data_IF_284293209725
#
_entry.id   IF_284293209725
#
_cell.length_a   1.000
_cell.length_b   1.000
_cell.length_c   1.000
_cell.angle_alpha   90.00
_cell.angle_beta   90.00
_cell.angle_gamma   90.00
#
_symmetry.space_group_name_H-M   'P 1'
#
loop_
_entity.id
_entity.type
_entity.pdbx_description
1 polymer ?
#
# COMPACT_ATOMS: atom_id res chain seq x y z
N UNK A 1 -26.55 6.03 -38.88
CA UNK A 1 -24.75 6.49 -39.06
C UNK A 1 -24.44 7.44 -40.22
N UNK A 2 -24.46 8.79 -39.99
CA UNK A 2 -23.74 9.65 -40.96
C UNK A 2 -21.92 9.23 -40.81
N UNK A 3 -21.82 9.17 -42.33
CA UNK A 3 -20.52 8.89 -42.83
C UNK A 3 -19.48 10.05 -42.36
N UNK A 4 -18.45 9.45 -41.56
CA UNK A 4 -17.28 10.77 -41.24
C UNK A 4 -17.37 12.01 -42.16
N UNK A 5 -17.64 12.90 -42.51
CA UNK A 5 -16.80 14.05 -43.25
C UNK A 5 -15.38 13.55 -43.70
N UNK A 6 -15.07 13.67 -45.28
CA UNK A 6 -13.78 13.31 -46.51
C UNK A 6 -12.93 14.48 -45.97
N UNK A 7 -13.28 15.63 -44.93
CA UNK A 7 -12.64 16.82 -44.57
C UNK A 7 -12.40 16.92 -43.40
N UNK A 8 -11.02 17.26 -42.79
CA UNK A 8 -10.51 16.94 -41.91
C UNK A 8 -11.11 18.08 -40.62
N UNK A 9 -11.49 17.46 -39.65
CA UNK A 9 -12.60 18.03 -39.01
C UNK A 9 -12.09 18.72 -37.72
N UNK A 10 -11.43 19.75 -37.24
CA UNK A 10 -11.15 20.43 -35.86
C UNK A 10 -11.76 19.94 -34.77
N UNK A 11 -11.32 19.07 -33.77
CA UNK A 11 -11.94 18.96 -32.95
C UNK A 11 -11.60 20.01 -31.42
N UNK A 12 -12.44 20.61 -30.57
CA UNK A 12 -12.09 21.41 -29.76
C UNK A 12 -13.05 21.45 -28.20
N UNK A 13 -13.31 22.27 -27.46
CA UNK A 13 -13.55 22.15 -26.61
C UNK A 13 -15.47 21.83 -26.42
N UNK A 14 -15.94 23.08 -27.66
CA UNK A 14 -17.32 23.20 -28.19
C UNK A 14 -17.70 22.16 -28.53
N UNK A 15 -16.52 20.90 -29.01
CA UNK A 15 -16.98 19.44 -29.85
C UNK A 15 -17.74 18.32 -28.78
N UNK A 16 -18.72 17.81 -28.89
CA UNK A 16 -19.38 16.50 -28.04
C UNK A 16 -19.09 15.77 -28.58
N UNK A 17 -18.41 14.42 -27.87
CA UNK A 17 -17.95 13.12 -28.87
C UNK A 17 -18.49 12.41 -27.57
N UNK A 18 -19.66 11.50 -28.61
CA UNK A 18 -20.30 10.81 -27.99
C UNK A 18 -19.93 9.06 -27.94
N UNK A 19 -19.48 8.26 -27.10
CA UNK A 19 -18.71 7.27 -26.88
C UNK A 19 -20.01 6.35 -26.69
N UNK A 20 -19.84 5.55 -27.26
CA UNK A 20 -21.44 4.51 -27.23
C UNK A 20 -20.53 3.04 -27.43
N UNK A 21 -20.33 2.37 -27.43
CA UNK A 21 -20.69 0.49 -27.75
C UNK A 21 -19.36 0.13 -28.63
N UNK A 22 -18.02 0.89 -28.04
CA UNK A 22 -16.93 0.74 -29.38
C UNK A 22 -15.83 0.57 -28.04
N UNK A 23 -15.03 -0.12 -28.67
CA UNK A 23 -13.45 -0.04 -28.18
C UNK A 23 -12.51 1.17 -29.15
N UNK A 24 -12.04 1.87 -28.55
CA UNK A 24 -10.75 2.92 -28.69
C UNK A 24 -9.30 2.61 -28.16
N UNK A 25 -8.21 3.50 -29.09
CA UNK A 25 -6.99 3.37 -28.44
C UNK A 25 -6.63 4.18 -26.92
N UNK A 26 -6.35 3.84 -26.28
CA UNK A 26 -6.18 5.16 -25.00
C UNK A 26 -5.33 6.27 -25.03
N UNK A 27 -4.67 6.77 -26.16
CA UNK A 27 -4.03 7.58 -26.90
C UNK A 27 -5.72 8.48 -27.16
N UNK A 28 -6.57 7.70 -28.45
CA UNK A 28 -7.01 8.89 -28.85
C UNK A 28 -8.73 8.87 -27.73
N UNK A 29 -8.69 8.25 -26.43
CA UNK A 29 -9.81 8.23 -25.58
C UNK A 29 -9.04 10.08 -24.74
N UNK A 30 -7.48 9.81 -24.37
CA UNK A 30 -6.73 11.05 -23.51
C UNK A 30 -6.70 11.88 -24.56
N UNK A 31 -6.81 12.55 -26.04
CA UNK A 31 -6.91 13.26 -27.09
C UNK A 31 -8.63 13.76 -26.67
N UNK A 32 -9.61 13.15 -26.37
CA UNK A 32 -10.96 13.13 -26.57
C UNK A 32 -11.48 14.04 -25.01
N UNK A 33 -11.12 13.14 -24.06
CA UNK A 33 -10.86 13.81 -22.62
C UNK A 33 -10.47 14.79 -22.92
N UNK A 34 -9.14 15.45 -23.27
CA UNK A 34 -8.54 17.15 -23.05
C UNK A 34 -8.59 17.77 -24.14
N UNK A 35 -9.79 17.82 -25.29
CA UNK A 35 -9.83 18.94 -26.23
C UNK A 35 -11.35 18.43 -26.48
N UNK A 36 -12.40 17.98 -26.24
CA UNK A 36 -13.63 17.78 -26.29
C UNK A 36 -14.56 17.06 -25.15
N UNK A 37 -16.05 18.15 -25.09
CA UNK A 37 -16.96 17.78 -24.11
C UNK A 37 -17.32 16.07 -24.39
N UNK A 38 -16.97 15.39 -23.56
CA UNK A 38 -17.26 13.28 -23.78
C UNK A 38 -18.39 13.38 -23.16
N UNK A 39 -19.35 12.37 -23.72
CA UNK A 39 -20.52 11.56 -23.18
C UNK A 39 -20.13 10.21 -23.18
N UNK A 40 -20.30 9.70 -22.46
CA UNK A 40 -20.87 8.18 -22.21
C UNK A 40 -22.00 7.58 -22.33
N UNK A 41 -23.02 6.94 -23.50
CA UNK A 41 -23.95 6.94 -23.85
C UNK A 41 -24.21 5.09 -23.36
N UNK A 42 -23.33 4.13 -23.78
CA UNK A 42 -23.51 3.01 -23.41
C UNK A 42 -21.61 2.45 -23.20
N UNK A 43 -21.34 1.82 -22.24
CA UNK A 43 -19.97 1.17 -21.71
C UNK A 43 -19.17 1.05 -22.93
N UNK A 44 -17.88 1.29 -22.98
CA UNK A 44 -16.89 0.97 -23.69
C UNK A 44 -15.53 0.56 -23.53
N UNK A 45 -14.65 0.43 -24.45
CA UNK A 45 -13.21 -0.39 -23.94
C UNK A 45 -12.08 0.50 -24.19
N UNK A 46 -11.45 0.99 -23.74
CA UNK A 46 -9.97 1.63 -23.73
C UNK A 46 -9.05 0.47 -24.13
N UNK A 47 -7.80 0.16 -24.95
CA UNK A 47 -6.77 -0.52 -25.54
C UNK A 47 -5.69 0.15 -25.79
N UNK A 48 -4.68 -0.75 -26.14
CA UNK A 48 -3.51 -0.01 -26.74
C UNK A 48 -3.60 0.62 -27.42
N UNK A 49 -2.63 1.54 -28.16
CA UNK A 49 -2.10 2.20 -28.96
C UNK A 49 -1.27 1.35 -30.14
N UNK A 50 -1.95 1.19 -31.41
CA UNK A 50 -1.08 0.56 -32.02
C UNK A 50 -1.29 1.61 -33.16
N UNK A 51 -0.06 2.22 -34.41
CA UNK A 51 0.17 3.32 -34.93
C UNK A 51 -0.21 2.17 -36.43
N UNK A 52 0.01 0.78 -36.04
CA UNK A 52 -0.56 0.13 -38.06
C UNK A 52 -1.93 -0.15 -37.76
N UNK A 53 -2.72 0.38 -36.58
CA UNK A 53 -3.95 -0.19 -36.72
C UNK A 53 -5.44 1.04 -36.59
N UNK A 54 -6.91 0.68 -36.55
CA UNK A 54 -7.41 1.83 -36.71
C UNK A 54 -7.57 1.61 -34.94
N UNK A 55 -7.62 2.77 -34.50
CA UNK A 55 -7.94 3.82 -33.44
C UNK A 55 -9.28 3.62 -32.84
N UNK A 56 -10.13 3.39 -33.52
CA UNK A 56 -11.54 3.40 -33.12
C UNK A 56 -12.02 1.76 -33.67
N UNK A 57 -12.64 0.84 -33.12
CA UNK A 57 -13.06 -1.05 -33.58
C UNK A 57 -14.37 -0.86 -32.76
N UNK A 58 -15.10 -2.01 -33.41
CA UNK A 58 -15.99 -2.73 -32.57
C UNK A 58 -16.09 -3.31 -31.13
N UNK A 59 -16.54 -3.18 -30.31
CA UNK A 59 -17.10 -3.07 -28.65
C UNK A 59 -16.65 -4.82 -28.39
N UNK A 60 -15.99 -5.45 -28.04
CA UNK A 60 -16.17 -6.79 -27.56
C UNK A 60 -15.11 -7.81 -28.08
N UNK A 61 -14.19 -6.75 -28.89
CA UNK A 61 -12.92 -6.97 -29.70
C UNK A 61 -11.65 -7.58 -29.31
N UNK A 62 -11.81 -6.71 -27.25
CA UNK A 62 -11.03 -7.06 -26.47
C UNK A 62 -9.94 -7.51 -26.71
N UNK A 63 -8.95 -7.29 -27.12
CA UNK A 63 -7.33 -7.75 -27.12
C UNK A 63 -7.26 -8.31 -25.15
N UNK A 64 -6.94 -9.44 -25.20
CA UNK A 64 -6.37 -9.65 -24.44
C UNK A 64 -4.87 -9.44 -24.01
N UNK A 65 -5.03 -7.88 -24.49
CA UNK A 65 -3.50 -7.33 -24.85
C UNK A 65 -3.70 -5.52 -23.39
N UNK A 66 -2.60 -6.29 -22.27
CA UNK A 66 -3.06 -5.61 -21.12
C UNK A 66 -1.89 -4.50 -21.50
N UNK A 67 -2.45 -3.27 -21.31
CA UNK A 67 -1.40 -1.82 -21.63
C UNK A 67 -0.83 -1.07 -20.55
N UNK A 68 -0.30 -0.29 -20.93
CA UNK A 68 0.30 1.01 -19.72
C UNK A 68 -0.90 2.43 -19.82
N UNK A 69 -1.49 2.23 -18.31
CA UNK A 69 -2.16 3.51 -18.09
C UNK A 69 -1.77 4.35 -17.05
N UNK A 70 -0.90 5.71 -18.51
CA UNK A 70 0.10 6.34 -17.60
C UNK A 70 -0.71 7.69 -17.71
N UNK A 71 -0.16 9.18 -17.64
CA UNK A 71 -0.30 10.38 -18.01
C UNK A 71 0.69 10.62 -18.65
N UNK A 72 0.76 10.79 -19.86
CA UNK A 72 2.04 11.46 -20.69
C UNK A 72 2.30 12.90 -21.20
N UNK A 73 0.49 13.47 -20.28
CA UNK A 73 0.30 15.44 -20.59
C UNK A 73 0.19 15.48 -19.82
N UNK A 74 0.11 17.01 -19.67
CA UNK A 74 -0.70 17.61 -18.52
C UNK A 74 -2.37 17.64 -18.78
N UNK A 75 -2.85 17.46 -17.55
CA UNK A 75 -4.07 17.40 -17.54
C UNK A 75 -5.30 18.22 -17.62
N UNK A 76 -5.90 18.74 -18.49
CA UNK A 76 -6.81 19.57 -18.56
C UNK A 76 -7.46 20.01 -17.46
N UNK A 77 -8.28 20.99 -17.08
CA UNK A 77 -9.41 21.10 -16.43
C UNK A 77 -10.21 20.36 -16.93
N UNK A 78 -11.15 20.40 -18.36
CA UNK A 78 -11.96 19.73 -19.04
C UNK A 78 -11.72 18.28 -19.07
N UNK A 79 -10.73 17.55 -19.15
CA UNK A 79 -10.49 16.22 -19.22
C UNK A 79 -10.85 15.65 -17.43
N UNK A 80 -10.53 16.46 -16.16
CA UNK A 80 -10.91 16.26 -15.03
C UNK A 80 -12.71 16.15 -15.32
N UNK A 81 -13.56 17.35 -15.64
CA UNK A 81 -14.76 17.82 -15.62
C UNK A 81 -15.72 15.92 -16.04
N UNK A 82 -14.86 15.37 -17.57
CA UNK A 82 -15.40 14.87 -18.59
C UNK A 82 -15.40 13.20 -17.38
N UNK A 83 -14.47 13.49 -16.86
CA UNK A 83 -14.05 11.91 -16.17
C UNK A 83 -15.30 12.36 -15.03
N UNK A 84 -15.32 12.96 -14.18
CA UNK A 84 -16.52 13.54 -13.28
C UNK A 84 -17.85 13.10 -13.65
N UNK A 85 -18.02 13.14 -15.03
CA UNK A 85 -19.38 12.98 -15.85
C UNK A 85 -19.60 11.61 -16.22
N UNK A 86 -18.83 10.72 -16.07
CA UNK A 86 -18.67 9.22 -16.46
C UNK A 86 -19.45 8.68 -15.46
N UNK A 87 -19.96 7.95 -15.73
CA UNK A 87 -20.96 6.28 -14.64
C UNK A 87 -19.38 5.52 -14.15
N UNK A 88 -19.59 5.35 -12.91
CA UNK A 88 -18.44 4.34 -12.52
C UNK A 88 -18.34 3.20 -13.51
N UNK A 89 -17.65 1.94 -13.32
CA UNK A 89 -17.27 0.87 -14.47
C UNK A 89 -17.77 1.43 -16.01
N UNK A 90 -17.70 2.28 -16.62
CA UNK A 90 -18.41 2.62 -17.87
C UNK A 90 -16.95 2.29 -19.17
N UNK A 91 -15.71 2.03 -18.26
CA UNK A 91 -14.68 2.25 -19.12
C UNK A 91 -13.95 0.84 -19.13
N UNK A 92 -14.24 -0.42 -19.91
CA UNK A 92 -13.63 -1.51 -20.09
C UNK A 92 -12.58 -1.50 -20.48
N UNK A 93 -11.41 -2.38 -19.97
CA UNK A 93 -9.81 -2.82 -19.78
C UNK A 93 -8.98 -3.56 -19.11
N UNK A 94 -7.86 -3.77 -20.03
CA UNK A 94 -7.26 -4.41 -19.49
C UNK A 94 -5.83 -3.90 -19.18
N UNK A 95 -5.52 -3.43 -17.74
CA UNK A 95 -4.17 -2.97 -17.53
C UNK A 95 -2.88 -4.43 -17.33
N UNK A 96 -1.99 -3.72 -17.64
CA UNK A 96 -0.64 -4.19 -17.46
C UNK A 96 -0.05 -3.11 -16.55
N UNK A 97 -0.14 -2.11 -16.60
CA UNK A 97 0.50 -1.01 -15.77
C UNK A 97 -0.30 0.28 -15.17
N UNK A 98 -0.15 0.58 -14.27
CA UNK A 98 -1.09 2.13 -14.02
C UNK A 98 -0.10 2.94 -13.33
N UNK A 99 0.06 4.49 -13.57
CA UNK A 99 1.12 5.32 -13.01
C UNK A 99 0.54 6.40 -13.40
N UNK A 100 -0.27 6.87 -12.13
CA UNK A 100 -0.66 8.34 -11.83
C UNK A 100 -0.15 8.98 -10.57
N UNK A 101 1.25 10.42 -10.55
CA UNK A 101 0.82 10.83 -9.74
C UNK A 101 0.72 12.40 -10.00
N UNK A 102 0.90 13.12 -8.78
CA UNK A 102 -0.07 14.25 -8.48
C UNK A 102 -1.07 14.67 -9.97
N UNK A 103 -2.28 14.30 -9.85
CA UNK A 103 -2.79 14.45 -10.47
C UNK A 103 -4.73 13.98 -10.57
N UNK A 104 -5.32 14.95 -11.22
CA UNK A 104 -6.97 14.66 -11.30
C UNK A 104 -7.04 13.33 -11.82
N UNK A 105 -6.58 13.19 -12.85
CA UNK A 105 -6.82 11.85 -13.39
C UNK A 105 -6.84 10.13 -12.46
N UNK A 106 -6.25 10.70 -11.18
CA UNK A 106 -6.43 9.47 -10.35
C UNK A 106 -8.08 8.73 -10.06
N UNK A 107 -8.84 10.25 -10.05
CA UNK A 107 -10.77 9.89 -9.97
C UNK A 107 -11.12 9.02 -10.98
N UNK A 108 -10.64 8.65 -12.24
CA UNK A 108 -10.44 7.91 -13.23
C UNK A 108 -10.87 6.38 -12.94
N UNK A 109 -10.14 5.75 -11.90
CA UNK A 109 -9.98 4.25 -11.47
C UNK A 109 -11.72 3.77 -10.89
N UNK A 110 -12.84 4.62 -10.42
CA UNK A 110 -13.98 4.26 -10.27
C UNK A 110 -14.44 4.19 -11.61
N UNK A 111 -14.50 4.75 -12.67
CA UNK A 111 -14.95 4.54 -13.43
C UNK A 111 -14.09 3.25 -14.88
N UNK A 112 -13.30 2.54 -13.96
CA UNK A 112 -12.67 1.79 -14.76
C UNK A 112 -13.33 0.17 -14.40
N UNK A 113 -13.54 -0.38 -15.42
CA UNK A 113 -14.23 -1.90 -15.59
C UNK A 113 -12.66 -2.48 -15.88
N UNK A 114 -12.40 -2.85 -14.82
CA UNK A 114 -11.13 -3.74 -14.55
C UNK A 114 -11.32 -5.51 -14.95
N UNK A 115 -11.19 -6.10 -15.60
CA UNK A 115 -11.57 -7.42 -15.76
C UNK A 115 -11.15 -8.29 -14.41
N UNK A 116 -11.94 -8.92 -13.81
CA UNK A 116 -11.09 -9.79 -12.33
C UNK A 116 -9.64 -10.33 -12.78
N UNK A 117 -9.94 -11.06 -13.58
CA UNK A 117 -8.40 -11.63 -14.30
C UNK A 117 -7.42 -10.76 -14.23
N UNK A 118 -7.52 -9.63 -14.15
CA UNK A 118 -5.90 -9.03 -15.13
C UNK A 118 -5.03 -9.32 -13.60
N UNK A 119 -4.05 -9.18 -14.73
CA UNK A 119 -3.01 -9.14 -13.44
C UNK A 119 -2.00 -7.93 -13.87
N UNK A 120 -2.00 -6.83 -12.82
CA UNK A 120 -1.19 -5.61 -12.84
C UNK A 120 0.08 -5.67 -12.38
N UNK A 121 1.34 -5.27 -13.57
CA UNK A 121 2.78 -5.69 -13.05
C UNK A 121 2.51 -4.21 -11.87
N UNK A 122 2.26 -3.09 -12.17
CA UNK A 122 2.59 -2.02 -11.74
C UNK A 122 1.16 -0.89 -11.21
N UNK A 123 0.61 -1.20 -10.42
CA UNK A 123 0.30 0.06 -9.72
C UNK A 123 0.75 1.39 -8.74
N UNK A 124 1.32 2.36 -9.37
CA UNK A 124 1.30 3.54 -8.52
C UNK A 124 0.94 4.15 -8.46
N UNK A 125 0.19 5.61 -7.57
CA UNK A 125 -0.74 6.37 -7.58
C UNK A 125 0.30 7.14 -6.04
N UNK A 126 0.25 8.34 -6.55
CA UNK A 126 0.83 9.47 -5.97
C UNK A 126 -0.08 10.79 -5.49
N UNK A 127 -0.82 10.98 -4.45
CA UNK A 127 -1.16 12.16 -4.42
C UNK A 127 -1.24 13.04 -3.62
N UNK A 128 -0.01 14.44 -3.37
CA UNK A 128 0.28 15.31 -2.33
C UNK A 128 -0.87 16.20 -1.97
N UNK A 129 -1.98 16.76 -2.95
CA UNK A 129 -3.27 16.89 -2.67
C UNK A 129 -4.55 16.11 -2.57
N UNK A 130 -5.45 16.20 -1.85
CA UNK A 130 -6.92 15.84 -1.33
C UNK A 130 -7.71 15.79 -2.82
N UNK A 131 -7.66 16.94 -3.69
CA UNK A 131 -8.65 17.20 -4.61
C UNK A 131 -8.37 16.02 -5.61
N UNK A 132 -6.79 15.21 -5.55
CA UNK A 132 -6.54 14.13 -6.87
C UNK A 132 -7.57 13.20 -6.41
N UNK A 133 -8.25 12.56 -5.50
CA UNK A 133 -7.98 11.71 -4.94
C UNK A 133 -9.59 11.76 -4.20
N UNK A 134 -10.08 13.05 -4.48
CA UNK A 134 -11.59 13.20 -3.69
C UNK A 134 -12.50 12.18 -4.32
N UNK A 135 -12.64 12.18 -5.68
CA UNK A 135 -13.86 11.19 -6.20
C UNK A 135 -13.60 9.98 -6.28
N UNK A 136 -12.19 9.42 -5.84
CA UNK A 136 -12.23 8.25 -5.60
C UNK A 136 -12.17 7.72 -3.95
N UNK A 137 -12.28 8.63 -3.24
CA UNK A 137 -12.78 8.95 -1.86
C UNK A 137 -14.06 8.86 -1.13
N UNK A 138 -14.73 9.39 -2.15
CA UNK A 138 -16.60 9.54 -2.00
C UNK A 138 -17.04 8.32 -2.41
N UNK A 139 -16.64 7.63 -3.50
CA UNK A 139 -16.89 6.08 -3.44
C UNK A 139 -17.49 5.30 -2.39
N UNK A 140 -19.19 4.86 -2.53
CA UNK A 140 -19.52 4.00 -1.60
C UNK A 140 -18.81 2.66 -1.97
N UNK A 141 -18.93 2.07 -3.06
CA UNK A 141 -18.69 0.66 -3.65
C UNK A 141 -16.83 0.57 -4.03
N UNK A 142 -16.54 -0.20 -3.33
CA UNK A 142 -15.10 -0.42 -3.78
C UNK A 142 -15.10 -0.83 -5.28
N UNK A 143 -14.37 -0.54 -5.99
CA UNK A 143 -13.70 -0.71 -7.41
C UNK A 143 -12.62 -1.79 -7.52
N UNK A 144 -13.06 -2.32 -8.36
CA UNK A 144 -12.01 -4.06 -8.63
C UNK A 144 -10.68 -3.77 -9.14
N UNK A 145 -9.67 -4.28 -8.85
CA UNK A 145 -8.20 -3.81 -8.84
C UNK A 145 -7.23 -5.45 -9.72
N UNK A 146 -8.19 -5.79 -10.74
CA UNK A 146 -7.88 -7.21 -10.67
C UNK A 146 -7.38 -8.27 -10.07
N UNK A 147 -7.32 -9.48 -10.18
CA UNK A 147 -6.64 -10.91 -9.66
C UNK A 147 -5.27 -11.01 -8.93
N UNK A 148 -4.74 -10.11 -9.49
CA UNK A 148 -3.06 -9.90 -9.19
C UNK A 148 -2.26 -8.50 -9.08
N UNK A 149 -1.65 -7.94 -8.53
CA UNK A 149 -1.06 -6.94 -8.11
C UNK A 149 0.33 -7.44 -7.99
N UNK A 150 1.32 -7.27 -8.91
CA UNK A 150 2.75 -7.78 -8.49
C UNK A 150 3.22 -6.49 -7.65
N UNK A 151 3.54 -5.13 -8.03
CA UNK A 151 3.89 -4.20 -7.08
C UNK A 151 2.91 -2.90 -6.97
N UNK A 152 2.48 -2.51 -5.85
CA UNK A 152 1.82 -1.53 -5.57
C UNK A 152 1.69 -0.12 -4.41
N UNK A 153 2.10 0.77 -5.13
CA UNK A 153 2.51 1.76 -4.46
C UNK A 153 1.52 2.60 -4.39
N UNK A 154 1.40 3.58 -2.95
CA UNK A 154 0.59 4.33 -2.66
C UNK A 154 0.75 5.60 -1.79
N UNK A 155 1.35 6.55 -2.17
CA UNK A 155 1.94 7.77 -1.54
C UNK A 155 1.02 9.16 -1.36
N UNK A 156 1.24 9.25 -0.12
CA UNK A 156 0.47 10.43 0.40
C UNK A 156 -1.02 10.16 0.64
N UNK A 157 -1.67 11.30 -0.36
CA UNK A 157 -3.31 11.05 0.21
C UNK A 157 -3.96 9.92 -0.89
N UNK A 158 -3.07 9.24 -1.61
CA UNK A 158 -3.56 8.16 -2.40
C UNK A 158 -3.28 6.50 -1.42
N UNK A 159 -2.65 7.17 -0.59
CA UNK A 159 -3.16 6.10 0.54
C UNK A 159 -4.18 5.58 0.81
N UNK A 160 -5.15 6.52 1.14
CA UNK A 160 -6.47 6.64 1.27
C UNK A 160 -7.37 5.85 -0.27
N UNK A 161 -6.70 5.40 -1.22
CA UNK A 161 -7.50 4.65 -2.16
C UNK A 161 -7.55 3.62 -1.53
N UNK A 162 -6.63 2.60 -1.47
CA UNK A 162 -6.90 1.55 -0.93
C UNK A 162 -8.32 1.49 -0.21
N UNK A 163 -9.02 1.88 0.83
CA UNK A 163 -9.89 1.45 1.21
C UNK A 163 -10.84 1.90 0.49
N UNK A 164 -10.98 2.10 -0.88
CA UNK A 164 -11.83 1.89 -2.23
C UNK A 164 -11.88 0.84 -3.26
N UNK A 165 -10.69 0.07 -2.91
CA UNK A 165 -10.65 -0.96 -3.52
C UNK A 165 -10.91 -2.54 -3.28
N UNK A 166 -11.56 -3.23 -4.11
CA UNK A 166 -12.23 -4.24 -3.78
C UNK A 166 -10.60 -5.78 -4.01
N UNK A 167 -10.14 -5.60 -2.45
CA UNK A 167 -9.12 -6.64 -2.15
C UNK A 167 -9.09 -8.22 -2.03
N UNK A 168 -9.76 -8.57 -1.33
CA UNK A 168 -10.41 -9.82 -0.82
C UNK A 168 -9.91 -10.83 -1.40
N UNK A 169 -10.18 -10.90 -2.90
CA UNK A 169 -9.50 -11.96 -3.63
C UNK A 169 -8.25 -11.58 -4.60
N UNK A 170 -7.87 -10.59 -4.15
CA UNK A 170 -7.02 -9.69 -4.95
C UNK A 170 -4.85 -10.78 -4.47
N UNK A 171 -4.13 -11.09 -5.17
CA UNK A 171 -3.22 -11.30 -4.80
C UNK A 171 -2.13 -9.84 -4.72
N UNK A 172 -1.31 -9.44 -4.04
CA UNK A 172 -0.25 -8.98 -4.02
C UNK A 172 1.14 -9.13 -3.60
N UNK A 173 1.93 -8.79 -4.41
CA UNK A 173 3.31 -9.56 -3.95
C UNK A 173 3.73 -8.74 -3.08
N UNK A 174 4.12 -7.10 -3.97
CA UNK A 174 4.37 -6.11 -3.11
C UNK A 174 3.95 -4.66 -3.04
N UNK A 175 3.18 -4.40 -1.62
CA UNK A 175 2.77 -3.16 -1.18
C UNK A 175 3.38 -2.27 -0.24
N UNK A 176 3.59 -1.07 -0.75
CA UNK A 176 4.11 0.00 -0.24
C UNK A 176 3.44 1.24 0.06
N UNK A 177 3.20 1.70 1.22
CA UNK A 177 2.48 2.62 1.47
C UNK A 177 2.91 3.81 2.14
N UNK A 178 2.84 4.98 1.60
CA UNK A 178 4.29 5.70 2.37
C UNK A 178 3.05 7.07 2.53
N UNK A 179 2.88 7.98 3.78
CA UNK A 179 2.46 8.86 3.87
C UNK A 179 3.36 9.84 4.92
N UNK A 180 3.50 11.31 4.73
CA UNK A 180 4.15 11.72 5.08
C UNK A 180 3.67 13.25 6.16
N UNK A 181 1.99 13.29 5.77
CA UNK A 181 1.22 13.77 6.80
C UNK A 181 0.32 13.45 7.51
N UNK A 182 -0.32 13.38 8.59
CA UNK A 182 -1.40 12.77 9.02
C UNK A 182 -2.72 12.74 8.05
N UNK A 183 -2.44 14.19 7.59
CA UNK A 183 -3.92 14.07 6.98
C UNK A 183 -4.30 13.05 5.93
N UNK A 184 -2.90 12.81 5.09
CA UNK A 184 -2.47 11.45 3.99
C UNK A 184 -3.14 10.16 4.46
N UNK A 185 -3.46 9.51 5.56
CA UNK A 185 -4.35 8.64 6.13
C UNK A 185 -5.30 9.08 6.85
N UNK A 186 -5.97 9.83 7.01
CA UNK A 186 -6.93 10.26 7.53
C UNK A 186 -8.54 9.48 7.16
N UNK A 187 -8.60 9.69 5.97
CA UNK A 187 -9.59 8.56 5.44
C UNK A 187 -9.68 7.31 5.62
N UNK A 188 -8.13 6.79 5.93
CA UNK A 188 -8.06 5.35 6.49
C UNK A 188 -8.38 5.05 7.92
N UNK A 189 -8.10 6.40 8.57
CA UNK A 189 -8.14 6.37 10.57
C UNK A 189 -9.39 6.37 10.62
N UNK A 190 -10.00 6.95 9.83
CA UNK A 190 -11.95 6.96 10.18
C UNK A 190 -12.30 5.48 9.77
N UNK A 191 -12.10 4.92 9.23
CA UNK A 191 -12.95 3.74 9.22
C UNK A 191 -12.95 3.10 10.29
N UNK A 192 -14.57 2.83 10.43
CA UNK A 192 -15.08 2.33 11.45
C UNK A 192 -14.82 0.77 12.04
N UNK A 193 -14.64 -0.16 11.09
CA UNK A 193 -14.05 -1.55 10.75
C UNK A 193 -12.89 -2.04 9.80
N UNK A 194 -11.89 -2.80 10.42
CA UNK A 194 -11.14 -3.26 9.82
C UNK A 194 -11.67 -3.59 8.55
N UNK A 195 -10.56 -3.14 6.51
CA UNK A 195 -10.73 -3.03 5.75
C UNK A 195 -9.88 -4.44 5.16
N UNK A 196 -10.23 -5.08 4.62
CA UNK A 196 -9.31 -6.29 3.82
C UNK A 196 -7.93 -5.44 2.57
N UNK A 197 -7.23 -6.17 3.17
CA UNK A 197 -5.75 -5.85 2.43
C UNK A 197 -5.60 -6.70 0.97
N UNK A 198 -6.05 -7.86 0.77
CA UNK A 198 -6.12 -8.93 -0.24
C UNK A 198 -4.77 -10.12 0.53
N UNK A 199 -4.58 -10.72 -0.23
CA UNK A 199 -3.35 -11.70 0.32
C UNK A 199 -1.78 -10.90 -0.42
N UNK A 200 -1.19 -10.35 0.66
CA UNK A 200 -0.14 -9.30 0.45
C UNK A 200 1.28 -10.29 0.74
N UNK A 201 1.95 -10.76 0.15
CA UNK A 201 3.25 -10.96 0.21
C UNK A 201 4.66 -10.40 1.34
N UNK A 202 4.61 -9.36 0.36
CA UNK A 202 5.39 -8.05 0.97
C UNK A 202 5.06 -6.67 1.33
N UNK A 203 5.58 -6.25 2.65
CA UNK A 203 4.25 -5.17 2.73
C UNK A 203 5.28 -3.93 3.68
N UNK A 204 5.59 -2.91 2.95
CA UNK A 204 6.31 -1.95 3.66
C UNK A 204 5.36 -0.44 3.92
N UNK A 205 5.75 -0.13 5.29
CA UNK A 205 4.78 1.07 5.51
C UNK A 205 5.82 1.96 6.18
N UNK A 206 5.47 3.19 5.71
CA UNK A 206 6.40 4.78 6.23
C UNK A 206 5.70 5.71 6.78
N UNK A 207 6.46 6.24 7.85
CA UNK A 207 5.71 7.78 8.28
C UNK A 207 4.40 7.36 8.96
N UNK A 208 3.50 8.01 8.54
CA UNK A 208 2.07 8.02 8.92
C UNK A 208 1.33 6.43 8.77
N UNK A 209 1.56 6.52 7.46
CA UNK A 209 1.13 5.07 6.91
C UNK A 209 1.39 4.20 7.56
N UNK A 210 2.33 3.77 8.32
CA UNK A 210 1.94 2.81 9.74
C UNK A 210 1.05 3.19 10.82
N UNK A 211 0.17 3.87 10.92
CA UNK A 211 -0.88 4.37 11.58
C UNK A 211 -2.15 3.12 10.98
N UNK A 212 -2.09 3.19 9.44
CA UNK A 212 -2.92 2.54 8.64
C UNK A 212 -3.10 0.83 9.42
N UNK A 213 -2.40 0.07 9.67
CA UNK A 213 -2.15 -0.94 10.40
C UNK A 213 -3.50 -1.24 11.75
N UNK A 214 -3.78 -0.32 12.42
CA UNK A 214 -4.67 -0.32 13.13
C UNK A 214 -6.05 -0.52 12.34
N UNK A 215 -5.93 -0.39 11.15
CA UNK A 215 -7.61 -0.52 10.03
C UNK A 215 -7.21 -1.89 8.76
N UNK A 216 -6.48 -2.29 9.51
CA UNK A 216 -6.32 -3.43 8.12
C UNK A 216 -6.49 -4.97 9.20
N UNK A 217 -7.93 -5.66 8.08
CA UNK A 217 -7.83 -6.92 9.00
C UNK A 217 -6.46 -7.83 8.39
N UNK A 218 -5.88 -8.32 9.72
CA UNK A 218 -4.39 -8.84 8.86
C UNK A 218 -4.33 -10.13 9.56
N UNK A 219 -5.46 -10.67 10.35
CA UNK A 219 -5.34 -11.62 11.04
C UNK A 219 -4.72 -13.23 10.01
N UNK A 220 -5.57 -13.46 9.17
CA UNK A 220 -4.95 -14.23 7.87
C UNK A 220 -4.24 -13.80 7.11
N UNK A 221 -3.34 -12.80 6.88
CA UNK A 221 -2.43 -12.34 6.39
C UNK A 221 -0.67 -13.60 6.73
N UNK A 222 -0.45 -13.48 5.70
CA UNK A 222 0.74 -14.56 5.52
C UNK A 222 2.23 -13.43 4.74
N UNK A 223 2.97 -12.90 5.20
CA UNK A 223 3.88 -12.01 5.14
C UNK A 223 5.35 -13.10 4.78
N UNK A 224 6.15 -12.58 3.55
CA UNK A 224 7.35 -13.07 3.58
C UNK A 224 8.14 -12.02 4.50
N UNK A 225 7.97 -10.37 4.07
CA UNK A 225 8.61 -9.20 4.67
C UNK A 225 7.74 -8.59 5.11
N UNK A 226 7.37 -7.98 6.29
CA UNK A 226 6.82 -6.71 7.18
C UNK A 226 7.98 -5.87 7.34
N UNK A 227 7.78 -5.12 6.80
CA UNK A 227 8.66 -3.65 6.81
C UNK A 227 7.82 -2.17 7.58
N UNK A 228 8.40 -2.00 8.79
CA UNK A 228 8.03 -0.45 9.06
C UNK A 228 9.04 0.27 9.69
N UNK A 229 9.22 1.36 8.76
CA UNK A 229 9.78 2.37 9.20
C UNK A 229 9.23 3.86 9.53
N UNK A 230 9.80 4.21 10.67
CA UNK A 230 9.09 6.12 11.08
C UNK A 230 10.16 6.68 12.27
N UNK A 231 10.71 7.62 11.17
CA UNK A 231 11.79 8.38 11.82
C UNK A 231 11.45 9.44 12.86
N UNK A 232 9.77 9.62 13.23
CA UNK A 232 9.20 10.84 14.01
C UNK A 232 8.17 9.92 15.13
N UNK A 233 7.86 10.35 16.19
CA UNK A 233 7.14 9.89 16.93
C UNK A 233 5.76 9.61 16.93
N UNK A 234 5.02 10.47 16.30
CA UNK A 234 3.92 11.13 15.09
C UNK A 234 3.60 10.57 14.32
N UNK A 235 4.29 9.98 13.81
CA UNK A 235 3.95 8.45 12.97
C UNK A 235 3.86 7.27 13.00
N UNK A 236 3.89 6.88 14.75
CA UNK A 236 3.23 5.69 15.22
C UNK A 236 2.40 6.08 16.45
N UNK A 237 1.55 7.00 16.46
CA UNK A 237 0.33 7.80 17.79
C UNK A 237 -0.65 7.27 17.41
N UNK A 238 -1.10 6.79 15.86
CA UNK A 238 -2.41 6.00 15.69
C UNK A 238 -2.22 4.71 16.45
N UNK A 239 -1.23 3.88 15.92
CA UNK A 239 -0.79 2.04 16.89
C UNK A 239 -0.80 2.53 18.31
N UNK A 240 0.24 3.19 18.84
CA UNK A 240 0.52 3.45 20.07
C UNK A 240 -1.03 3.64 20.92
N UNK A 241 -1.83 4.42 20.74
CA UNK A 241 -3.30 4.68 21.12
C UNK A 241 -4.25 3.62 21.04
N UNK A 242 -3.74 2.33 20.69
CA UNK A 242 -4.62 0.93 20.67
C UNK A 242 -4.44 0.67 21.94
N UNK A 243 -5.32 0.59 22.78
CA UNK A 243 -5.78 -0.35 23.76
C UNK A 243 -5.69 -1.89 24.05
N UNK A 244 -5.99 -2.07 23.19
CA UNK A 244 -5.64 -4.18 22.11
C UNK A 244 -4.59 -4.08 21.43
N UNK A 245 -3.86 -4.73 21.63
CA UNK A 245 -2.80 -4.96 20.46
C UNK A 245 -3.55 -5.54 19.61
N UNK A 246 -2.92 -5.41 18.06
CA UNK A 246 -3.52 -6.21 17.07
C UNK A 246 -2.96 -7.66 16.60
N UNK A 247 -3.55 -8.83 15.79
CA UNK A 247 -3.11 -9.48 15.39
C UNK A 247 -2.18 -9.14 13.80
N UNK A 248 -0.68 -9.43 13.44
CA UNK A 248 -0.15 -8.87 12.13
C UNK A 248 -0.49 -10.74 11.61
N UNK A 249 -1.16 -11.20 11.77
CA UNK A 249 -0.89 -12.67 11.10
C UNK A 249 0.59 -13.32 11.37
N UNK A 250 0.68 -14.15 9.69
CA UNK A 250 2.06 -14.91 10.49
C UNK A 250 3.12 -13.93 9.69
N UNK A 251 4.26 -14.03 9.75
CA UNK A 251 5.20 -12.97 9.49
C UNK A 251 6.39 -13.85 9.35
N UNK A 252 7.22 -13.92 7.77
CA UNK A 252 8.57 -14.85 8.09
C UNK A 252 9.76 -14.03 8.40
N UNK A 253 9.57 -12.52 7.57
CA UNK A 253 10.88 -11.50 7.96
C UNK A 253 10.09 -10.52 8.57
N UNK A 254 10.55 -9.46 9.88
CA UNK A 254 10.11 -8.67 10.39
C UNK A 254 10.97 -7.69 10.46
N UNK A 255 11.07 -6.34 9.51
CA UNK A 255 11.82 -5.60 10.20
C UNK A 255 11.24 -3.95 10.94
N UNK A 256 11.60 -3.30 11.87
CA UNK A 256 11.30 -2.42 12.99
C UNK A 256 12.54 -1.35 12.45
N UNK A 257 12.21 -0.27 12.11
CA UNK A 257 13.09 1.00 12.03
C UNK A 257 12.32 2.17 12.56
N UNK A 258 13.73 2.75 13.71
CA UNK A 258 13.22 3.85 14.57
C UNK A 258 11.43 3.89 15.38
N UNK A 259 10.91 4.85 15.47
CA UNK A 259 9.70 4.94 16.15
C UNK A 259 8.82 3.32 16.12
N UNK A 260 8.96 2.84 14.63
CA UNK A 260 8.27 1.21 14.86
C UNK A 260 8.52 0.49 15.52
N UNK A 261 9.83 0.55 16.33
CA UNK A 261 10.02 -0.23 17.46
C UNK A 261 9.33 -0.55 18.46
N UNK A 262 8.81 0.44 18.21
CA UNK A 262 7.34 0.84 19.55
C UNK A 262 6.47 -0.46 19.27
N UNK A 263 6.12 0.16 18.04
CA UNK A 263 4.76 -0.88 17.41
C UNK A 263 4.82 -1.94 17.86
N UNK A 264 5.79 -2.54 17.86
CA UNK A 264 5.81 -3.98 18.56
C UNK A 264 5.40 -4.47 20.20
N UNK A 265 5.19 -3.73 20.73
CA UNK A 265 4.03 -3.36 21.80
C UNK A 265 3.04 -3.56 21.19
N UNK A 266 2.23 -3.54 20.66
CA UNK A 266 0.42 -3.11 20.11
C UNK A 266 0.04 -4.14 19.46
N UNK A 267 1.17 -5.43 18.88
CA UNK A 267 1.16 -6.86 17.86
C UNK A 267 1.05 -7.80 18.91
N UNK A 268 0.02 -8.30 17.88
CA UNK A 268 0.11 -9.87 19.05
C UNK A 268 0.25 -10.99 17.69
N UNK A 269 1.69 -11.67 17.69
CA UNK A 269 1.91 -12.41 16.98
C UNK A 269 0.81 -13.97 17.26
N UNK A 270 0.54 -14.45 15.97
CA UNK A 270 -0.28 -15.87 15.80
C UNK A 270 0.94 -16.94 16.52
N UNK A 271 0.56 -17.98 17.93
CA UNK A 271 0.72 -19.00 18.57
C UNK A 271 1.59 -19.45 18.09
N UNK A 272 1.19 -20.30 16.42
CA UNK A 272 1.68 -21.00 15.19
C UNK A 272 2.69 -19.89 14.95
N UNK A 273 3.39 -18.81 14.42
CA UNK A 273 4.16 -18.38 13.89
C UNK A 273 5.70 -18.77 14.42
N UNK A 274 6.65 -18.99 13.38
CA UNK A 274 7.57 -18.49 13.89
C UNK A 274 8.65 -17.54 12.86
N UNK A 275 9.00 -16.41 13.48
CA UNK A 275 9.79 -15.58 12.71
C UNK A 275 10.97 -15.71 12.42
N UNK A 276 11.26 -16.15 11.30
CA UNK A 276 12.50 -16.57 10.54
C UNK A 276 13.71 -15.19 10.68
N UNK A 277 13.23 -13.74 10.70
CA UNK A 277 14.18 -12.81 11.47
C UNK A 277 13.47 -11.65 11.82
N UNK A 278 13.94 -11.34 12.88
CA UNK A 278 13.12 -9.96 13.58
C UNK A 278 14.56 -9.15 13.59
N UNK A 279 14.41 -8.23 12.87
CA UNK A 279 15.57 -6.94 12.99
C UNK A 279 14.72 -5.84 13.42
N UNK A 280 15.23 -5.25 14.69
CA UNK A 280 15.22 -4.05 15.12
C UNK A 280 16.13 -2.85 15.23
N UNK A 281 16.11 -1.95 14.40
CA UNK A 281 16.85 -0.34 14.95
C UNK A 281 16.97 0.73 15.16
N UNK A 282 17.06 1.39 15.95
CA UNK A 282 16.53 2.27 16.66
C UNK A 282 17.72 3.21 17.21
N UNK A 283 18.05 4.45 16.47
CA UNK A 283 19.34 5.46 16.07
C UNK A 283 19.11 6.67 17.53
N UNK A 284 18.02 6.55 18.19
CA UNK A 284 18.06 7.30 19.22
C UNK A 284 17.41 6.77 20.80
N UNK A 285 17.20 6.81 21.37
CA UNK A 285 17.14 6.02 22.84
C UNK A 285 15.41 6.31 22.73
N UNK A 286 14.99 7.98 22.08
CA UNK A 286 13.64 7.83 22.39
C UNK A 286 12.76 7.79 21.44
N UNK A 287 13.22 6.77 20.81
CA UNK A 287 12.85 5.60 19.62
C UNK A 287 12.05 4.31 20.52
N UNK A 288 12.91 3.80 21.35
CA UNK A 288 12.57 2.73 22.08
C UNK A 288 12.12 2.91 23.18
N UNK A 289 11.87 4.39 23.71
CA UNK A 289 10.97 5.05 25.01
C UNK A 289 9.76 4.12 25.00
N UNK A 290 8.78 4.01 24.43
CA UNK A 290 7.50 3.28 24.68
C UNK A 290 7.48 1.75 24.79
N UNK A 291 8.89 1.31 24.13
CA UNK A 291 8.78 0.06 24.92
C UNK A 291 9.24 -0.37 26.07
N UNK A 292 10.20 0.60 26.35
CA UNK A 292 11.49 0.49 27.69
C UNK A 292 10.59 1.06 28.90
N UNK A 293 9.17 1.84 29.26
CA UNK A 293 8.26 2.09 29.56
C UNK A 293 7.12 1.08 30.10
N UNK A 294 7.18 0.12 29.18
CA UNK A 294 6.31 -1.49 29.60
C UNK A 294 6.65 -1.64 31.05
N UNK A 295 5.46 -1.90 31.60
CA UNK A 295 5.92 -2.40 32.79
C UNK A 295 5.92 -3.82 33.12
N UNK A 296 4.84 -4.67 31.95
CA UNK A 296 5.28 -6.20 31.41
C UNK A 296 6.43 -6.24 30.49
N UNK A 297 7.73 -7.49 30.58
CA UNK A 297 7.74 -7.50 28.59
C UNK A 297 7.02 -8.44 28.01
N UNK A 298 6.89 -7.76 26.47
CA UNK A 298 6.11 -8.45 25.25
C UNK A 298 7.03 -9.64 25.10
N UNK A 299 5.90 -10.25 24.30
CA UNK A 299 6.19 -11.90 24.21
C UNK A 299 5.96 -11.75 21.96
N UNK A 300 7.84 -12.21 21.42
CA UNK A 300 7.86 -11.92 20.02
C UNK A 300 7.30 -13.63 19.44
N UNK A 301 7.19 -14.48 20.35
CA UNK A 301 6.92 -15.72 19.98
C UNK A 301 8.41 -16.50 19.86
N UNK A 302 8.43 -16.88 18.71
CA UNK A 302 9.44 -18.44 18.32
C UNK A 302 10.03 -17.53 17.40
N UNK A 303 11.49 -17.23 17.63
CA UNK A 303 12.38 -16.32 16.30
C UNK A 303 14.08 -17.35 15.97
N UNK A 304 13.85 -17.60 14.85
CA UNK A 304 14.89 -17.78 14.34
C UNK A 304 16.28 -17.25 14.40
N UNK A 305 16.44 -16.25 14.08
CA UNK A 305 17.50 -15.12 13.92
C UNK A 305 16.84 -14.02 14.49
N UNK A 306 17.53 -13.44 15.25
CA UNK A 306 17.08 -12.03 16.26
C UNK A 306 18.33 -10.85 16.36
N UNK A 307 18.19 -9.85 15.26
CA UNK A 307 19.34 -8.78 15.00
C UNK A 307 18.46 -7.30 15.54
N UNK A 308 19.16 -7.15 16.98
CA UNK A 308 18.92 -5.65 17.47
C UNK A 308 20.30 -4.71 17.31
N UNK A 309 20.08 -3.25 16.25
CA UNK A 309 21.08 -2.76 16.20
C UNK A 309 20.87 -1.23 16.75
N UNK A 310 21.55 -0.41 17.53
CA UNK A 310 21.47 0.59 18.06
C UNK A 310 20.71 0.58 19.21
N UNK A 311 20.04 1.24 19.83
CA UNK A 311 19.01 1.63 20.65
C UNK A 311 18.11 0.70 21.07
N UNK A 312 17.92 0.09 19.94
CA UNK A 312 17.01 -0.88 19.92
C UNK A 312 17.86 -2.30 20.62
N UNK A 313 18.93 -2.25 20.89
CA UNK A 313 19.56 -3.64 21.91
C UNK A 313 19.02 -3.44 23.48
N UNK A 314 18.37 -1.69 24.05
CA UNK A 314 18.12 -2.30 25.07
C UNK A 314 16.43 -2.49 25.06
N UNK A 315 15.66 -3.18 24.19
CA UNK A 315 14.44 -3.66 24.41
C UNK A 315 14.35 -5.13 24.91
N UNK A 316 15.65 -5.79 24.52
CA UNK A 316 15.78 -6.90 25.26
C UNK A 316 15.04 -6.92 26.50
N UNK A 317 15.71 -6.08 27.30
CA UNK A 317 15.28 -5.93 28.76
C UNK A 317 13.51 -5.69 28.93
N UNK A 318 12.70 -5.59 27.67
CA UNK A 318 11.02 -5.61 28.24
C UNK A 318 10.59 -6.56 27.06
N UNK A 319 11.72 -8.14 26.93
CA UNK A 319 10.92 -8.98 25.67
C UNK A 319 11.30 -10.17 26.40
N UNK A 320 10.00 -10.91 25.89
CA UNK A 320 10.16 -12.40 26.20
C UNK A 320 10.28 -13.44 24.84
N UNK A 321 10.59 -14.26 24.82
CA UNK A 321 10.73 -15.45 23.79
C UNK A 321 10.12 -16.53 24.39
N UNK A 322 9.35 -17.60 23.71
CA UNK A 322 9.13 -18.79 23.84
C UNK A 322 9.74 -19.22 24.29
N UNK A 323 9.42 -19.99 25.07
CA UNK A 323 10.54 -20.91 26.61
C UNK A 323 10.97 -22.27 25.60
N UNK A 324 10.58 -22.94 24.33
CA UNK A 324 10.80 -24.17 23.58
C UNK A 324 11.30 -23.58 22.52
N UNK A 325 11.82 -21.85 22.39
CA UNK A 325 12.47 -21.34 21.39
C UNK A 325 14.21 -21.47 21.59
N UNK A 326 14.90 -21.87 20.43
CA UNK A 326 16.13 -22.13 19.81
C UNK A 326 16.77 -21.31 19.01
N UNK A 327 17.09 -20.19 19.42
CA UNK A 327 17.52 -19.40 18.12
C UNK A 327 18.95 -20.08 17.03
N UNK A 328 18.99 -19.47 15.82
CA UNK A 328 20.03 -20.03 15.96
C UNK A 328 21.36 -18.66 15.13
N UNK A 329 20.84 -17.48 15.26
CA UNK A 329 21.23 -15.91 15.17
C UNK A 329 21.15 -15.09 16.49
N UNK A 330 21.82 -14.51 16.92
CA UNK A 330 21.24 -13.35 17.50
C UNK A 330 22.76 -12.28 17.87
N UNK A 331 21.92 -11.48 17.35
CA UNK A 331 23.17 -10.63 17.21
C UNK A 331 22.51 -8.71 18.07
N UNK A 332 23.71 -8.71 19.18
CA UNK A 332 23.36 -6.94 19.38
C UNK A 332 24.64 -6.53 18.56
N UNK A 333 24.20 -5.05 18.19
CA UNK A 333 25.18 -4.65 17.58
C UNK A 333 25.54 -2.84 18.01
N UNK A 334 25.96 -2.31 18.66
CA UNK A 334 25.93 -1.12 18.87
C UNK A 334 27.22 -0.26 19.93
N UNK A 335 27.56 0.64 19.59
CA UNK A 335 28.22 1.26 21.30
C UNK A 335 28.22 1.36 22.26
N UNK A 336 28.99 1.04 23.70
CA UNK A 336 28.83 1.44 24.64
C UNK A 336 27.42 1.74 25.17
N UNK A 337 27.17 3.18 24.40
CA UNK A 337 26.40 4.20 24.85
C UNK A 337 24.39 3.41 24.95
N UNK A 338 24.84 2.22 23.56
CA UNK A 338 23.46 1.86 23.78
C UNK A 338 23.27 0.74 24.45
N UNK A 339 24.47 0.24 24.85
CA UNK A 339 24.34 -0.40 25.98
C UNK A 339 23.73 -0.14 27.36
N UNK A 340 23.53 1.08 27.57
CA UNK A 340 23.12 2.19 29.42
C UNK A 340 22.31 1.21 29.71
N UNK A 341 21.74 0.84 29.47
CA UNK A 341 20.37 -0.13 29.81
C UNK A 341 20.44 -1.43 30.43
N UNK A 342 20.78 -1.96 29.51
CA UNK A 342 21.20 -3.50 29.59
C UNK A 342 22.58 -3.18 30.87
N UNK A 343 23.09 -2.95 30.94
CA UNK A 343 24.40 -2.47 31.76
C UNK A 343 23.52 -2.43 33.20
N UNK A 344 22.53 -1.64 33.32
CA UNK A 344 21.58 -1.39 35.00
C UNK A 344 20.95 -2.53 35.58
N UNK A 345 20.68 -3.44 34.69
CA UNK A 345 19.98 -4.55 34.61
C UNK A 345 20.56 -5.30 35.59
N UNK A 346 20.12 -6.36 36.51
CA UNK A 346 20.13 -7.43 37.74
C UNK A 346 20.89 -8.45 36.95
N UNK A 347 22.09 -8.85 37.24
CA UNK A 347 22.35 -10.61 37.00
C UNK A 347 21.10 -11.49 36.95
N UNK A 348 21.02 -12.05 35.97
CA UNK A 348 19.78 -13.03 35.32
C UNK A 348 18.84 -12.68 35.01
N UNK A 349 18.45 -11.59 34.63
CA UNK A 349 17.60 -10.02 34.77
C UNK A 349 17.08 -10.31 32.97
N UNK A 350 17.42 -10.91 32.07
CA UNK A 350 17.19 -11.10 30.80
C UNK A 350 16.89 -12.45 30.52
N UNK A 351 16.11 -12.85 29.86
CA UNK A 351 16.01 -14.52 29.66
C UNK A 351 15.79 -14.61 28.07
N UNK A 352 16.16 -14.97 26.97
CA UNK A 352 16.50 -14.87 25.79
C UNK A 352 16.18 -16.10 24.92
N UNK A 353 15.97 -17.72 26.33
CA UNK A 353 15.55 -18.74 25.91
C UNK A 353 16.69 -19.38 25.52
N UNK A 354 17.09 -20.37 24.54
CA UNK A 354 18.10 -20.99 24.14
C UNK A 354 18.82 -20.16 22.51
N UNK A 355 20.33 -20.00 22.90
CA UNK A 355 21.11 -19.63 21.41
C UNK A 355 21.87 -20.82 21.35
N UNK A 356 22.09 -21.06 19.79
CA UNK A 356 23.18 -22.39 19.41
C UNK A 356 24.32 -21.44 19.65
N UNK A 357 25.24 -22.86 19.61
CA UNK A 357 27.04 -22.29 19.93
C UNK A 357 27.05 -21.75 18.53
N UNK A 358 27.84 -20.48 18.64
CA UNK A 358 28.50 -19.80 17.47
C UNK A 358 27.56 -18.46 17.43
N UNK A 359 25.68 -18.89 17.44
CA UNK A 359 24.56 -18.17 17.09
C UNK A 359 24.50 -16.65 17.77
N UNK A 360 25.40 -16.29 19.19
CA UNK A 360 25.69 -15.10 19.42
C UNK A 360 26.67 -14.00 19.39
N UNK A 361 26.29 -13.16 19.24
CA UNK A 361 27.33 -12.00 18.33
C UNK A 361 26.80 -10.31 19.44
N UNK A 362 27.93 -10.03 19.80
CA UNK A 362 27.74 -8.58 20.99
C UNK A 362 28.87 -7.57 20.10
#
# INVERSE_FOLDING_TARGET
TCDLPNEAVLLTDQTTVTLSNIEISERLFFVFLRKTMVTVEEAFSITKHDYSEDCIREHGMARNSPFELNNYEVVSILAIENIERMAPNSIGCSLKKLDFSDTGLINILPKLRIHGDCNIEHLRLNASEEAHVAEVLAQEKPFCVGRRVKDMYLEDYAVGVITKMSLKDCGIEYLSLHATRREHVAEVLAQKKPFCVGRVKDMHLREYAVGVLTKMSLKDCEFEILSLDTPRKEHVAAVLKQETPFCVGRVKHMFLEDYAVGVITKMTIHEDCEIGCLHLTASEEAHVAEVLAQEKPFCVGRVESMMLYEYAASVITKMTIHEDNTMEIFVLDGDKKHFSRILKEGDNSIDLGRIRTGGLRV
#
